data_IF_826504648186
#
_entry.id   IF_826504648186
#
_cell.length_a   1.000
_cell.length_b   1.000
_cell.length_c   1.000
_cell.angle_alpha   90.00
_cell.angle_beta   90.00
_cell.angle_gamma   90.00
#
_symmetry.space_group_name_H-M   'P 1'
#
loop_
_entity.id
_entity.type
_entity.pdbx_description
1 polymer ?
#
# COMPACT_ATOMS: atom_id res chain seq x y z
N UNK A 1 -3.30 -10.37 17.87
CA UNK A 1 -3.09 -9.93 16.74
C UNK A 1 -2.20 -8.78 16.64
N UNK A 2 -1.77 -8.41 15.80
CA UNK A 2 -0.72 -7.04 16.21
C UNK A 2 -1.67 -5.67 15.99
N UNK A 3 -2.59 -5.76 15.50
CA UNK A 3 -4.05 -4.63 15.76
C UNK A 3 -4.53 -4.41 17.52
N UNK A 4 -4.39 -5.96 17.86
CA UNK A 4 -4.48 -5.41 19.10
C UNK A 4 -3.60 -4.85 20.22
N UNK A 5 -2.16 -5.07 19.97
CA UNK A 5 -1.33 -4.29 20.33
C UNK A 5 -1.34 -2.99 20.03
N UNK A 6 -1.55 -2.35 18.57
CA UNK A 6 -1.79 -0.87 18.19
C UNK A 6 -2.82 -0.90 17.50
N UNK A 7 -4.08 -0.46 18.27
CA UNK A 7 -4.79 -0.35 17.46
C UNK A 7 -5.29 0.96 16.23
N UNK A 8 -3.83 1.99 16.59
CA UNK A 8 -4.31 2.79 14.93
C UNK A 8 -3.78 2.01 13.68
N UNK A 9 -3.89 0.92 14.18
CA UNK A 9 -3.93 0.15 12.34
C UNK A 9 -4.99 -0.34 12.20
N UNK A 10 -6.41 -0.10 12.69
CA UNK A 10 -7.75 -0.87 12.38
C UNK A 10 -8.38 1.20 11.85
N UNK A 11 -7.38 1.90 11.71
CA UNK A 11 -8.55 3.03 11.17
C UNK A 11 -9.42 2.82 9.98
N UNK A 12 -8.31 1.89 8.60
CA UNK A 12 -8.29 1.70 7.27
C UNK A 12 -9.86 0.93 7.42
N UNK A 13 -9.58 0.00 8.47
CA UNK A 13 -11.42 -0.87 8.50
C UNK A 13 -12.32 -0.14 9.12
N UNK A 14 -11.79 0.21 10.29
CA UNK A 14 -13.35 0.98 10.92
C UNK A 14 -13.65 2.25 9.83
N UNK A 15 -13.08 3.26 9.65
CA UNK A 15 -13.12 4.16 8.11
C UNK A 15 -13.80 3.88 7.21
N UNK A 16 -13.90 2.38 6.49
CA UNK A 16 -14.19 2.35 5.31
C UNK A 16 -15.51 1.90 5.84
N UNK A 17 -15.87 0.68 7.58
CA UNK A 17 -17.37 0.82 7.72
C UNK A 17 -17.98 2.30 8.18
N UNK A 18 -17.04 3.05 8.73
CA UNK A 18 -18.16 4.64 9.09
C UNK A 18 -18.08 5.06 7.59
N UNK A 19 -17.83 4.69 6.62
CA UNK A 19 -18.10 6.04 5.74
C UNK A 19 -19.54 5.03 4.88
N UNK A 20 -19.43 3.76 5.17
CA UNK A 20 -20.48 3.23 4.36
C UNK A 20 -21.90 3.63 5.18
N UNK A 21 -21.59 3.01 6.33
CA UNK A 21 -22.80 3.54 7.31
C UNK A 21 -23.05 5.10 7.61
N UNK A 22 -22.27 5.82 7.11
CA UNK A 22 -22.98 7.51 7.33
C UNK A 22 -23.39 7.32 6.13
N UNK A 23 -23.31 6.13 4.71
CA UNK A 23 -24.36 6.87 3.68
C UNK A 23 -23.57 7.65 2.89
N UNK A 24 -21.77 7.80 3.10
CA UNK A 24 -21.21 8.64 2.07
C UNK A 24 -21.13 8.07 0.87
N UNK A 25 -20.50 6.68 0.83
CA UNK A 25 -20.33 5.55 -0.23
C UNK A 25 -20.87 4.47 -0.06
N UNK A 26 -21.41 3.51 -0.72
CA UNK A 26 -21.64 2.11 -0.75
C UNK A 26 -20.74 1.37 -1.85
N UNK A 27 -19.94 2.58 -2.55
CA UNK A 27 -18.88 1.42 -3.50
C UNK A 27 -17.89 0.98 -3.16
N UNK A 28 -17.63 -0.71 -3.06
CA UNK A 28 -17.21 -2.08 -2.65
C UNK A 28 -15.95 -1.80 -2.95
N UNK A 29 -15.55 -0.62 -4.33
CA UNK A 29 -13.89 -0.91 -4.69
C UNK A 29 -13.26 0.66 -3.62
N UNK A 30 -14.17 1.87 -3.20
CA UNK A 30 -13.70 2.35 -2.79
C UNK A 30 -13.86 2.34 -1.16
N UNK A 31 -14.49 1.53 -0.73
CA UNK A 31 -14.69 1.07 0.79
C UNK A 31 -13.26 0.47 1.15
N UNK A 32 -12.62 -0.97 -0.15
CA UNK A 32 -11.79 -1.83 -0.41
C UNK A 32 -10.62 -0.89 -0.07
N UNK A 33 -10.48 0.24 -1.25
CA UNK A 33 -8.99 0.77 -0.98
C UNK A 33 -8.95 2.18 0.55
N UNK A 34 -9.93 2.15 0.85
CA UNK A 34 -10.06 2.64 2.34
C UNK A 34 -9.45 1.89 3.38
N UNK A 35 -10.05 0.50 3.73
CA UNK A 35 -9.71 -0.26 3.69
C UNK A 35 -8.13 -0.70 4.23
N UNK A 36 -7.78 -0.82 3.16
CA UNK A 36 -6.25 -1.71 2.47
C UNK A 36 -5.24 -0.46 2.68
N UNK A 37 -5.57 0.42 2.61
CA UNK A 37 -4.67 1.35 2.72
C UNK A 37 -3.55 1.76 3.89
N UNK A 38 -3.94 1.37 5.27
CA UNK A 38 -3.07 0.92 6.22
C UNK A 38 -1.51 -0.09 5.90
N UNK A 39 -2.18 -1.30 5.54
CA UNK A 39 -1.25 -2.25 5.05
C UNK A 39 -1.01 -2.65 4.32
N UNK A 40 -1.81 -2.45 2.93
CA UNK A 40 -1.61 -3.20 2.21
C UNK A 40 -2.39 -4.12 1.94
N UNK A 41 -2.31 -5.16 0.79
CA UNK A 41 -3.01 -6.60 0.84
C UNK A 41 -2.73 -7.20 -0.54
N UNK A 42 -2.59 -8.25 -0.59
CA UNK A 42 -2.60 -9.49 -1.94
C UNK A 42 -3.30 -8.69 -3.05
N UNK A 43 -3.06 -8.63 -4.32
CA UNK A 43 -3.94 -8.76 -5.20
C UNK A 43 -4.42 -7.18 -4.94
N UNK A 44 -4.13 -6.07 -4.68
CA UNK A 44 -4.42 -4.48 -4.53
C UNK A 44 -4.88 -4.34 -6.15
N UNK A 45 -6.09 -3.76 -6.17
CA UNK A 45 -6.82 -2.90 -7.39
C UNK A 45 -5.47 -1.91 -8.09
N UNK A 46 -6.46 -0.98 -8.59
CA UNK A 46 -4.84 -0.02 -9.57
C UNK A 46 -5.24 1.38 -8.07
N UNK A 47 -6.90 0.81 -7.68
CA UNK A 47 -7.20 2.15 -6.61
C UNK A 47 -6.93 1.55 -5.95
N UNK A 48 -6.37 0.81 -4.63
CA UNK A 48 -5.95 0.33 -3.51
C UNK A 48 -4.51 0.90 -3.71
N UNK A 49 -3.42 0.39 -4.65
CA UNK A 49 -2.43 0.82 -5.08
C UNK A 49 -2.24 2.65 -5.33
N UNK A 50 -2.84 2.98 -5.91
CA UNK A 50 -3.35 4.45 -5.94
C UNK A 50 -3.71 5.19 -4.35
N UNK A 51 -4.64 4.76 -3.94
CA UNK A 51 -4.53 5.64 -1.84
C UNK A 51 -3.78 4.75 -1.34
N UNK A 52 -3.05 3.77 -1.54
CA UNK A 52 -2.09 3.80 -1.24
C UNK A 52 -0.58 4.85 -0.90
N UNK A 53 -0.10 4.55 -1.92
CA UNK A 53 1.04 5.76 -2.55
C UNK A 53 0.64 7.03 -2.09
N UNK A 54 -0.62 7.56 -2.78
CA UNK A 54 -0.63 9.04 -1.94
C UNK A 54 -1.10 9.21 -0.93
N UNK A 55 -1.79 8.25 0.35
CA UNK A 55 -1.59 8.71 1.42
C UNK A 55 0.29 8.88 1.45
N UNK A 56 1.11 8.05 1.29
CA UNK A 56 2.74 8.57 1.44
C UNK A 56 3.24 9.22 1.14
N UNK A 57 2.67 10.26 -0.32
CA UNK A 57 3.40 11.18 -0.92
C UNK A 57 2.38 12.78 -0.85
N UNK A 58 1.78 12.96 -0.48
CA UNK A 58 0.42 13.70 -0.21
C UNK A 58 1.67 15.00 0.10
N UNK A 59 1.33 16.47 -0.40
CA UNK A 59 1.70 17.80 -0.16
C UNK A 59 2.72 17.71 1.37
N UNK A 60 1.86 17.58 2.49
CA UNK A 60 2.46 17.75 4.03
C UNK A 60 3.22 17.01 3.96
N UNK A 61 3.72 15.44 3.18
CA UNK A 61 4.59 14.94 3.40
C UNK A 61 5.68 15.33 3.80
N UNK A 62 6.93 15.22 5.13
CA UNK A 62 8.03 15.52 4.93
C UNK A 62 8.86 14.44 5.62
N UNK A 63 9.90 13.50 4.89
CA UNK A 63 10.24 12.28 5.07
C UNK A 63 11.36 12.32 4.63
N UNK A 64 12.38 11.85 4.52
CA UNK A 64 13.58 10.94 3.51
C UNK A 64 13.05 10.61 2.82
N UNK A 65 13.65 10.34 1.24
CA UNK A 65 13.23 9.80 0.17
C UNK A 65 11.86 10.24 -0.27
N UNK A 66 10.68 10.90 0.20
CA UNK A 66 9.63 11.34 0.05
C UNK A 66 9.61 11.85 -1.57
N UNK A 67 10.40 12.37 -2.21
CA UNK A 67 10.52 13.46 -3.51
C UNK A 67 10.71 12.79 -4.27
N UNK A 68 11.73 11.39 -4.05
CA UNK A 68 12.20 10.00 -5.33
C UNK A 68 10.78 9.71 -5.22
N UNK A 69 10.10 8.99 -4.16
CA UNK A 69 9.13 8.76 -4.36
C UNK A 69 7.65 9.08 -4.80
N UNK A 70 7.54 10.29 -5.07
CA UNK A 70 6.79 11.58 -5.81
C UNK A 70 6.88 11.53 -7.10
N UNK A 71 8.69 11.45 -7.32
CA UNK A 71 8.79 11.45 -8.86
C UNK A 71 8.74 10.08 -9.38
N UNK A 72 8.49 8.83 -8.66
CA UNK A 72 8.41 7.69 -9.38
C UNK A 72 7.00 7.48 -9.47
N UNK A 73 6.10 7.83 -8.30
CA UNK A 73 4.51 7.72 -8.51
C UNK A 73 4.31 8.38 -9.78
N UNK A 74 4.81 9.25 -10.67
CA UNK A 74 4.64 9.86 -11.74
C UNK A 74 4.87 9.73 -13.00
N UNK A 75 5.83 8.79 -13.07
CA UNK A 75 6.70 8.08 -14.05
C UNK A 75 6.12 6.65 -14.13
N UNK A 76 6.61 5.74 -13.09
CA UNK A 76 6.03 4.34 -12.94
C UNK A 76 5.40 4.09 -11.37
N UNK A 77 3.90 4.46 -11.75
CA UNK A 77 3.11 4.09 -10.81
C UNK A 77 3.59 2.55 -10.19
N UNK A 78 3.96 1.74 -10.80
CA UNK A 78 4.22 -0.01 -10.21
C UNK A 78 5.39 0.31 -9.03
N UNK A 79 6.68 0.79 -9.55
CA UNK A 79 7.66 1.08 -9.24
C UNK A 79 7.26 1.79 -7.85
N UNK A 80 6.59 2.77 -7.86
CA UNK A 80 6.19 3.76 -6.65
C UNK A 80 6.17 2.64 -5.80
N UNK A 81 4.59 2.00 -6.36
CA UNK A 81 4.32 1.03 -5.22
C UNK A 81 5.12 0.21 -4.57
N UNK A 82 5.69 -0.39 -5.35
CA UNK A 82 6.74 -1.63 -4.59
C UNK A 82 8.26 -0.34 -3.38
N UNK A 83 8.49 0.56 -3.99
CA UNK A 83 9.08 1.39 -3.14
C UNK A 83 9.00 1.93 -1.81
N UNK A 84 7.30 2.39 -1.90
CA UNK A 84 6.18 2.66 -1.00
C UNK A 84 5.91 1.94 0.16
N UNK A 85 6.29 0.27 -0.36
CA UNK A 85 6.02 -0.58 0.34
C UNK A 85 7.34 -0.77 1.57
N UNK A 86 8.45 -1.24 0.66
CA UNK A 86 9.37 -1.59 0.87
C UNK A 86 10.12 -0.26 2.04
N UNK A 87 10.09 1.09 1.99
CA UNK A 87 9.70 2.62 2.99
C UNK A 87 9.23 2.13 4.00
N UNK A 88 8.09 1.66 3.99
CA UNK A 88 7.21 1.37 5.02
C UNK A 88 7.72 0.40 5.92
N UNK A 89 8.15 -0.56 5.11
CA UNK A 89 8.86 -2.19 6.11
C UNK A 89 10.21 -1.40 7.15
N UNK A 90 11.21 -0.60 6.03
CA UNK A 90 12.53 0.31 6.81
C UNK A 90 12.10 0.45 7.49
N UNK A 91 11.17 1.80 7.59
CA UNK A 91 10.75 2.56 8.91
C UNK A 91 10.44 1.90 9.72
N UNK A 92 9.42 0.63 9.93
CA UNK A 92 9.05 0.27 10.70
C UNK A 92 10.35 -1.24 11.45
N UNK A 93 11.43 -1.43 10.85
CA UNK A 93 12.26 -2.34 11.14
C UNK A 93 13.18 -1.24 11.58
N UNK A 94 13.41 -0.27 11.30
CA UNK A 94 14.43 1.17 12.12
C UNK A 94 13.72 1.90 13.12
N UNK A 95 12.44 1.64 13.77
CA UNK A 95 11.81 2.12 14.39
C UNK A 95 11.60 0.76 15.87
N UNK A 96 11.68 -0.53 15.38
CA UNK A 96 11.86 -1.95 16.59
C UNK A 96 10.46 -1.62 16.80
N UNK A 97 9.84 -1.37 15.43
CA UNK A 97 8.58 -2.11 15.41
C UNK A 97 7.92 -2.92 14.56
N UNK A 98 7.01 -4.11 15.11
CA UNK A 98 6.80 -4.96 14.16
C UNK A 98 6.01 -4.55 13.13
N UNK A 99 6.71 -5.53 11.44
CA UNK A 99 5.73 -5.73 9.88
C UNK A 99 4.79 -6.03 10.30
N UNK A 100 3.50 -5.16 9.67
CA UNK A 100 2.46 -6.19 9.12
C UNK A 100 2.65 -7.24 8.73
N UNK A 101 1.92 -8.67 8.80
CA UNK A 101 2.32 -10.02 7.59
C UNK A 101 1.66 -9.33 6.79
N UNK A 102 -0.03 -8.49 6.31
CA UNK A 102 -0.19 -8.31 4.94
C UNK A 102 0.76 -6.99 4.25
N UNK A 103 1.27 -6.57 4.78
CA UNK A 103 2.61 -5.76 4.10
C UNK A 103 3.73 -6.44 3.53
N UNK A 104 4.41 -7.37 3.78
CA UNK A 104 5.46 -8.47 3.59
C UNK A 104 4.64 -9.09 2.61
N UNK A 105 3.47 -9.67 2.40
CA UNK A 105 3.00 -10.50 1.05
C UNK A 105 2.27 -9.08 0.64
N UNK A 106 2.01 -8.53 0.17
CA UNK A 106 1.59 -7.13 -0.54
C UNK A 106 2.95 -6.70 -0.93
N UNK A 107 4.10 -6.80 -0.77
CA UNK A 107 5.18 -6.48 -1.21
C UNK A 107 5.58 -7.63 -2.28
N UNK A 108 5.84 -8.80 -1.99
CA UNK A 108 5.77 -10.24 -2.33
C UNK A 108 4.96 -10.02 -3.54
N UNK A 109 3.85 -10.11 -3.58
CA UNK A 109 3.23 -10.23 -4.77
C UNK A 109 3.51 -9.06 -5.94
N UNK A 110 3.49 -8.03 -5.59
CA UNK A 110 4.23 -7.09 -6.58
C UNK A 110 5.27 -7.88 -7.04
N UNK A 111 6.21 -8.12 -6.47
CA UNK A 111 8.09 -8.52 -6.86
C UNK A 111 7.83 -9.58 -7.78
N UNK A 112 6.61 -10.76 -7.25
CA UNK A 112 6.44 -12.29 -8.10
C UNK A 112 5.68 -11.95 -9.63
N UNK A 113 5.11 -11.06 -9.22
CA UNK A 113 3.54 -10.35 -10.62
C UNK A 113 5.05 -9.28 -11.81
N UNK A 114 5.81 -9.10 -11.35
CA UNK A 114 6.74 -8.34 -12.01
C UNK A 114 7.79 -9.33 -13.36
N UNK A 115 8.43 -10.22 -12.03
CA UNK A 115 9.35 -11.32 -12.68
C UNK A 115 8.34 -12.49 -13.96
N UNK A 116 7.32 -12.18 -13.21
CA UNK A 116 6.59 -13.20 -14.22
C UNK A 116 6.63 -12.99 -15.70
N UNK A 117 6.75 -10.93 -16.16
CA UNK A 117 6.62 -10.46 -17.44
C UNK A 117 8.02 -10.89 -17.97
N UNK A 118 9.02 -11.05 -17.56
CA UNK A 118 10.08 -11.29 -17.83
C UNK A 118 10.92 -12.50 -18.54
N UNK A 119 9.80 -13.23 -18.73
CA UNK A 119 10.53 -14.48 -19.50
C UNK A 119 10.18 -14.42 -20.83
N UNK A 120 11.64 -14.91 -21.64
CA UNK A 120 11.71 -14.48 -23.17
C UNK A 120 10.49 -15.48 -23.71
N UNK A 121 9.84 -14.24 -24.88
CA UNK A 121 9.91 -14.87 -25.86
C UNK A 121 10.87 -15.98 -26.74
N UNK A 122 10.54 -16.83 -26.85
CA UNK A 122 11.93 -17.66 -27.96
C UNK A 122 11.72 -19.00 -27.47
N UNK A 123 11.25 -19.98 -28.58
CA UNK A 123 11.39 -19.39 -30.31
C UNK A 123 10.74 -20.73 -30.57
N UNK A 124 9.97 -20.32 -31.76
CA UNK A 124 9.33 -21.54 -32.90
C UNK A 124 10.86 -22.46 -33.59
#
# INVERSE_FOLDING_TARGET
>A
MLEQRHPILLHGAVGAFLVQESGLSNDREILTAIRRHVTGECGMTSLDQLIFVADMIEPGRCYEGVDRLRNLAATDPKQALINALQMKIAYLEQSGASVHPRTTAALRDKLLSDSRKVAPSGES
#
